data_IF_623805261796
#
_entry.id   IF_623805261796
#
_cell.length_a   1.000
_cell.length_b   1.000
_cell.length_c   1.000
_cell.angle_alpha   90.00
_cell.angle_beta   90.00
_cell.angle_gamma   90.00
#
_symmetry.space_group_name_H-M   'P 1'
#
loop_
_entity.id
_entity.type
_entity.pdbx_description
1 polymer ?
#
# COMPACT_ATOMS: atom_id res chain seq x y z
N UNK A 1 0.37 12.86 -11.89
CA UNK A 1 -0.43 11.98 -12.07
C UNK A 1 -1.41 12.20 -10.57
N UNK A 2 -0.86 11.88 -9.78
CA UNK A 2 -1.32 12.01 -8.44
C UNK A 2 -1.79 13.56 -7.86
N UNK A 3 -1.33 14.68 -8.47
CA UNK A 3 -1.78 15.97 -8.80
C UNK A 3 -3.46 16.14 -9.24
N UNK A 4 -3.17 15.68 -10.38
CA UNK A 4 -4.64 15.73 -11.30
C UNK A 4 -5.55 14.54 -10.88
N UNK A 5 -5.22 14.11 -10.58
CA UNK A 5 -5.78 12.42 -9.26
C UNK A 5 -6.78 13.63 -8.65
N UNK A 6 -6.10 14.25 -7.55
CA UNK A 6 -6.73 14.96 -6.15
C UNK A 6 -7.47 16.92 -6.84
N UNK A 7 -7.55 17.25 -8.27
CA UNK A 7 -7.86 17.96 -9.02
C UNK A 7 -9.34 18.39 -8.64
N UNK A 8 -9.47 16.80 -9.09
CA UNK A 8 -11.41 17.25 -9.09
C UNK A 8 -12.00 17.33 -7.80
N UNK A 9 -11.43 16.82 -6.63
CA UNK A 9 -12.05 17.07 -5.39
C UNK A 9 -11.79 18.68 -4.86
N UNK A 10 -10.50 19.07 -5.23
CA UNK A 10 -10.03 20.29 -5.07
C UNK A 10 -10.53 21.49 -5.72
N UNK A 11 -10.88 20.82 -6.77
CA UNK A 11 -11.72 22.56 -7.77
C UNK A 11 -13.14 22.13 -7.53
N UNK A 12 -13.88 20.89 -6.55
CA UNK A 12 -15.06 20.71 -6.33
C UNK A 12 -15.56 21.48 -4.95
N UNK A 13 -14.37 21.79 -3.99
CA UNK A 13 -14.03 22.61 -2.68
C UNK A 13 -14.12 23.81 -2.87
N UNK A 14 -12.96 23.82 -4.09
CA UNK A 14 -13.06 25.42 -4.30
C UNK A 14 -14.49 26.36 -5.18
N UNK A 15 -14.98 25.25 -5.95
CA UNK A 15 -16.47 25.70 -6.18
C UNK A 15 -17.48 26.04 -5.12
N UNK A 16 -17.48 24.59 -3.89
CA UNK A 16 -18.60 25.09 -3.34
C UNK A 16 -17.92 26.42 -2.26
N UNK A 17 -17.41 26.51 -1.80
CA UNK A 17 -16.98 27.70 -1.35
C UNK A 17 -17.91 29.18 -1.43
N UNK A 18 -18.56 29.27 -0.34
CA UNK A 18 -19.89 30.32 -0.13
C UNK A 18 -19.33 31.67 -0.33
N UNK A 19 -18.26 31.69 0.47
CA UNK A 19 -17.28 33.03 0.58
C UNK A 19 -16.01 33.42 -0.23
N UNK A 20 -16.25 32.98 -1.52
CA UNK A 20 -15.18 32.80 -2.28
C UNK A 20 -14.79 34.69 -2.84
N UNK A 21 -13.76 34.59 -2.78
CA UNK A 21 -12.97 36.25 -3.20
C UNK A 21 -13.07 36.14 -4.84
N UNK A 22 -13.26 37.62 -5.22
CA UNK A 22 -14.20 37.91 -6.45
C UNK A 22 -13.11 37.81 -7.63
N UNK A 23 -12.18 37.43 -7.55
CA UNK A 23 -11.31 36.62 -8.44
C UNK A 23 -11.80 35.27 -8.77
N UNK A 24 -11.85 34.40 -7.98
CA UNK A 24 -12.59 32.79 -8.05
C UNK A 24 -13.83 33.15 -8.66
N UNK A 25 -14.68 33.92 -8.16
CA UNK A 25 -16.25 33.80 -8.70
C UNK A 25 -15.91 33.64 -10.61
N UNK A 26 -15.26 34.89 -10.99
CA UNK A 26 -14.87 35.13 -12.26
C UNK A 26 -13.98 33.89 -12.82
N UNK A 27 -13.54 32.92 -11.92
CA UNK A 27 -12.48 31.78 -12.66
C UNK A 27 -13.76 30.46 -12.75
N UNK A 28 -14.99 30.57 -12.16
CA UNK A 28 -15.72 29.55 -11.79
C UNK A 28 -16.26 28.80 -13.43
N UNK A 29 -16.39 29.63 -14.16
CA UNK A 29 -16.81 28.62 -15.46
C UNK A 29 -16.04 28.23 -16.20
N UNK A 30 -14.68 28.52 -16.21
CA UNK A 30 -12.88 28.00 -16.27
C UNK A 30 -13.13 26.92 -15.40
N UNK A 31 -13.66 26.62 -14.25
CA UNK A 31 -12.95 25.52 -13.64
C UNK A 31 -13.81 24.52 -13.88
N UNK A 32 -15.48 24.66 -13.96
CA UNK A 32 -16.33 23.98 -14.37
C UNK A 32 -16.08 23.05 -15.61
N UNK A 33 -15.46 24.07 -16.59
CA UNK A 33 -14.39 23.41 -17.80
C UNK A 33 -13.60 22.34 -17.81
N UNK A 34 -12.47 22.94 -16.67
CA UNK A 34 -11.67 22.07 -16.51
C UNK A 34 -11.85 20.66 -15.78
N UNK A 35 -12.79 21.05 -14.81
CA UNK A 35 -13.11 19.57 -13.86
C UNK A 35 -14.05 18.42 -15.27
N UNK A 36 -14.70 18.84 -16.29
CA UNK A 36 -15.17 18.16 -17.20
C UNK A 36 -13.95 17.51 -17.80
N UNK A 37 -12.98 18.13 -18.04
CA UNK A 37 -12.01 17.45 -19.11
C UNK A 37 -10.88 16.51 -17.96
N UNK A 38 -10.77 17.23 -17.05
CA UNK A 38 -10.58 16.25 -15.63
C UNK A 38 -11.04 14.78 -15.58
N UNK A 39 -12.15 15.03 -15.16
CA UNK A 39 -13.30 13.86 -14.88
C UNK A 39 -12.86 12.47 -16.09
N UNK A 40 -12.68 13.37 -17.27
CA UNK A 40 -13.15 12.51 -18.78
C UNK A 40 -11.27 11.71 -18.36
N UNK A 41 -10.45 12.23 -17.94
CA UNK A 41 -9.14 11.88 -18.17
C UNK A 41 -8.92 11.11 -16.83
N UNK A 42 -10.06 11.16 -15.81
CA UNK A 42 -9.36 10.18 -14.46
C UNK A 42 -8.99 8.34 -14.45
N UNK A 43 -9.59 8.09 -15.53
CA UNK A 43 -9.97 6.49 -15.32
C UNK A 43 -8.78 6.20 -15.79
N UNK A 44 -8.49 6.81 -17.20
CA UNK A 44 -7.07 6.67 -17.78
C UNK A 44 -5.74 6.66 -16.92
N UNK A 45 -5.86 8.05 -15.92
CA UNK A 45 -4.87 8.49 -15.62
C UNK A 45 -4.54 7.72 -14.25
N UNK A 46 -5.72 6.95 -13.82
CA UNK A 46 -5.56 6.19 -12.67
C UNK A 46 -5.15 5.20 -12.92
N UNK A 47 -5.30 4.48 -13.98
CA UNK A 47 -4.53 3.27 -14.55
C UNK A 47 -3.38 3.34 -14.99
N UNK A 48 -2.56 4.49 -15.05
CA UNK A 48 -1.43 4.79 -15.21
C UNK A 48 -0.70 5.12 -14.17
N UNK A 49 -1.42 5.71 -13.34
CA UNK A 49 -0.71 5.75 -11.50
C UNK A 49 -0.23 4.49 -11.24
N UNK A 50 -1.30 4.18 -11.22
CA UNK A 50 -0.95 2.75 -10.64
C UNK A 50 0.21 1.40 -10.98
N UNK A 51 0.41 2.04 -13.05
CA UNK A 51 1.30 0.98 -13.39
C UNK A 51 2.39 1.89 -13.34
N UNK A 52 2.15 3.14 -13.30
CA UNK A 52 3.89 3.50 -12.99
C UNK A 52 4.10 3.41 -11.49
N UNK A 53 3.76 3.68 -10.61
CA UNK A 53 3.74 3.47 -9.21
C UNK A 53 4.53 1.80 -8.99
N UNK A 54 3.71 0.47 -9.18
CA UNK A 54 4.25 -0.99 -9.31
C UNK A 54 5.81 -1.32 -10.73
N UNK A 55 5.66 -0.23 -11.37
CA UNK A 55 7.13 -0.22 -11.97
C UNK A 55 7.94 0.37 -11.59
N UNK A 56 8.15 1.65 -10.91
CA UNK A 56 8.67 2.24 -9.58
C UNK A 56 9.44 1.29 -8.70
N UNK A 57 8.81 0.01 -8.10
CA UNK A 57 9.24 -0.42 -7.47
C UNK A 57 9.57 -1.77 -8.23
N UNK A 58 9.28 -2.15 -9.21
CA UNK A 58 9.85 -3.15 -9.59
C UNK A 58 11.56 -2.43 -10.03
N UNK A 59 11.72 -1.09 -10.39
CA UNK A 59 12.84 -0.52 -10.65
C UNK A 59 13.58 -0.14 -9.63
N UNK A 60 13.32 -0.26 -8.26
CA UNK A 60 14.01 -0.40 -7.03
C UNK A 60 14.46 -1.79 -6.37
N UNK A 61 13.51 -2.42 -6.80
CA UNK A 61 14.22 -3.94 -6.87
C UNK A 61 15.48 -4.30 -7.97
N UNK A 62 15.61 -4.01 -9.42
CA UNK A 62 16.81 -3.71 -10.30
C UNK A 62 17.65 -3.00 -9.84
N UNK A 63 18.19 -2.22 -8.34
CA UNK A 63 19.22 -1.65 -7.67
C UNK A 63 19.47 -2.65 -7.04
N UNK A 64 19.54 -3.68 -6.29
CA UNK A 64 19.73 -4.71 -5.61
C UNK A 64 20.55 -5.54 -6.74
N UNK A 65 20.40 -5.44 -7.86
CA UNK A 65 21.11 -6.65 -9.02
C UNK A 65 22.26 -6.07 -9.01
N UNK A 66 22.66 -4.63 -8.85
CA UNK A 66 24.08 -4.08 -8.69
C UNK A 66 24.83 -4.33 -7.78
N UNK A 67 24.85 -5.18 -6.55
CA UNK A 67 25.48 -5.85 -5.40
C UNK A 67 24.86 -7.36 -4.98
N UNK A 68 25.17 -8.36 -5.82
CA UNK A 68 25.06 -9.87 -5.69
C UNK A 68 25.77 -10.31 -4.55
N UNK A 69 27.57 -9.84 -4.17
CA UNK A 69 28.16 -10.17 -3.21
C UNK A 69 27.68 -10.15 -2.10
N UNK A 70 27.28 -8.28 -1.60
CA UNK A 70 26.67 -8.23 -0.51
C UNK A 70 25.66 -8.49 0.26
N UNK A 71 24.45 -9.03 -0.74
CA UNK A 71 23.22 -9.70 0.09
C UNK A 71 23.28 -10.86 0.48
N UNK A 72 22.55 -11.37 1.61
CA UNK A 72 22.40 -12.64 1.79
C UNK A 72 22.05 -13.36 0.52
N UNK A 73 22.51 -15.06 0.41
CA UNK A 73 21.71 -15.51 -0.55
C UNK A 73 20.43 -15.47 -0.73
N UNK A 74 19.49 -16.02 0.85
CA UNK A 74 18.12 -15.88 0.56
C UNK A 74 17.50 -14.99 0.21
N UNK A 75 18.58 -13.64 0.06
CA UNK A 75 17.06 -12.42 -0.21
C UNK A 75 17.23 -12.36 -1.19
N UNK A 76 18.41 -12.74 -1.58
CA UNK A 76 19.37 -11.99 -3.20
C UNK A 76 18.12 -13.18 -4.21
N UNK A 77 17.94 -12.47 -5.43
CA UNK A 77 17.52 -13.04 -6.17
C UNK A 77 17.61 -12.47 -7.77
N UNK A 78 18.29 -13.02 -9.08
CA UNK A 78 17.96 -12.35 -10.30
C UNK A 78 16.50 -11.98 -10.37
N UNK A 79 15.87 -12.20 -9.88
CA UNK A 79 13.81 -12.06 -10.10
C UNK A 79 13.73 -11.11 -9.14
N UNK A 80 14.53 -10.14 -8.47
CA UNK A 80 14.03 -9.02 -7.44
C UNK A 80 13.14 -8.26 -7.99
N UNK A 81 13.51 -7.76 -9.06
CA UNK A 81 12.84 -6.54 -9.87
C UNK A 81 10.99 -7.38 -9.88
N UNK A 82 10.65 -8.38 -10.14
CA UNK A 82 9.83 -9.24 -10.27
C UNK A 82 9.11 -9.60 -8.96
N UNK A 83 10.07 -9.77 -7.92
CA UNK A 83 9.76 -10.16 -6.48
C UNK A 83 9.19 -8.61 -5.52
N UNK A 84 9.44 -7.32 -6.28
CA UNK A 84 9.30 -5.93 -6.10
C UNK A 84 8.03 -5.38 -6.22
N UNK A 85 7.90 -5.96 -7.80
CA UNK A 85 6.63 -6.09 -8.56
C UNK A 85 5.22 -6.27 -7.96
N UNK A 86 5.79 -8.12 -7.53
CA UNK A 86 4.33 -8.78 -7.02
C UNK A 86 4.33 -8.27 -5.58
N UNK A 87 4.69 -7.97 -4.66
CA UNK A 87 4.91 -7.59 -3.74
C UNK A 87 4.09 -6.00 -3.61
N UNK A 88 4.44 -5.09 -4.68
CA UNK A 88 3.72 -4.04 -4.42
C UNK A 88 2.13 -4.38 -5.22
N UNK A 89 2.05 -5.11 -5.63
CA UNK A 89 0.29 -5.14 -5.43
C UNK A 89 -0.09 -6.08 -4.22
N UNK A 90 0.35 -6.73 -3.75
CA UNK A 90 0.03 -7.16 -2.61
C UNK A 90 -0.13 -5.78 -1.43
N UNK A 91 0.67 -4.67 -1.48
CA UNK A 91 0.89 -3.80 -0.80
C UNK A 91 -0.27 -3.02 -0.80
N UNK A 92 -0.29 -2.27 -1.72
CA UNK A 92 -1.97 -1.69 -2.78
C UNK A 92 -3.03 -2.73 -2.34
N UNK A 93 -3.39 -3.63 -2.67
CA UNK A 93 -4.61 -4.16 -2.40
C UNK A 93 -4.99 -4.49 -0.60
N UNK A 94 -3.53 -4.46 0.31
CA UNK A 94 -3.45 -4.94 1.56
C UNK A 94 -3.93 -3.52 2.43
N UNK A 95 -3.27 -2.50 1.51
CA UNK A 95 -3.24 -1.46 2.25
C UNK A 95 -4.65 -0.68 1.80
N UNK A 96 -5.42 -0.55 0.64
CA UNK A 96 -6.68 -0.28 0.79
C UNK A 96 -7.75 -1.14 1.33
N UNK A 97 -7.49 -2.18 1.66
CA UNK A 97 -8.20 -2.52 2.75
C UNK A 97 -8.12 -2.78 3.88
N UNK A 98 -6.68 -1.94 4.62
CA UNK A 98 -6.87 -1.79 5.83
C UNK A 98 -6.84 -0.50 6.40
N UNK A 99 -6.58 0.76 5.14
CA UNK A 99 -7.43 1.98 5.17
C UNK A 99 -8.74 2.35 5.41
N UNK A 100 -9.64 1.79 4.32
CA UNK A 100 -10.90 1.42 4.68
C UNK A 100 -11.30 1.18 6.08
N UNK A 101 -10.88 0.24 6.14
CA UNK A 101 -11.38 -0.37 8.30
C UNK A 101 -11.14 0.57 9.13
N UNK A 102 -9.95 1.27 8.73
CA UNK A 102 -9.36 2.33 9.71
C UNK A 102 -10.50 3.58 9.14
N UNK A 103 -10.57 3.89 8.04
CA UNK A 103 -11.56 5.05 7.44
C UNK A 103 -12.99 4.94 8.37
N UNK A 104 -13.75 3.74 7.95
CA UNK A 104 -14.96 3.30 8.58
C UNK A 104 -14.87 2.81 9.74
N UNK A 105 -13.58 2.64 10.97
CA UNK A 105 -13.56 3.09 12.20
C UNK A 105 -13.75 4.67 12.70
N UNK A 106 -13.26 5.69 12.08
CA UNK A 106 -13.04 6.47 12.52
C UNK A 106 -13.42 7.63 12.28
N UNK A 107 -14.39 7.41 10.81
CA UNK A 107 -15.90 8.02 10.38
C UNK A 107 -17.16 7.58 10.37
N UNK A 108 -17.22 6.44 10.93
CA UNK A 108 -18.76 6.19 11.10
C UNK A 108 -19.54 6.37 11.38
N UNK A 109 -19.93 7.94 12.14
CA UNK A 109 -20.59 8.74 12.13
C UNK A 109 -20.97 9.65 10.64
N UNK A 110 -20.60 9.45 9.83
CA UNK A 110 -20.50 9.99 8.67
C UNK A 110 -21.03 9.44 7.45
N UNK A 111 -20.75 7.96 7.01
CA UNK A 111 -21.17 7.38 6.34
C UNK A 111 -22.85 6.81 6.25
N UNK A 112 -22.85 6.45 5.12
CA UNK A 112 -24.08 5.93 4.63
C UNK A 112 -24.29 4.50 5.05
N UNK A 113 -25.50 3.66 5.31
CA UNK A 113 -25.32 2.02 5.67
C UNK A 113 -25.21 1.29 4.41
N UNK A 114 -25.72 2.04 2.91
CA UNK A 114 -25.59 1.70 1.83
C UNK A 114 -24.57 1.53 1.40
N UNK A 115 -23.58 2.33 1.35
CA UNK A 115 -21.81 2.64 0.92
C UNK A 115 -20.99 1.40 1.82
N UNK A 116 -21.60 1.58 3.23
CA UNK A 116 -20.47 0.28 3.80
C UNK A 116 -21.05 -0.94 3.19
N UNK A 117 -22.10 -1.41 2.61
CA UNK A 117 -22.51 -2.75 2.08
C UNK A 117 -22.09 -2.74 0.76
N UNK A 118 -21.72 -1.75 -0.06
CA UNK A 118 -20.82 -1.78 -1.27
C UNK A 118 -19.44 -2.17 -0.76
N UNK A 119 -18.95 -1.58 -0.01
CA UNK A 119 -17.23 -1.10 -0.11
C UNK A 119 -16.93 -2.54 0.57
N UNK A 120 -18.32 -3.14 1.19
CA UNK A 120 -17.76 -4.89 1.74
C UNK A 120 -17.73 -6.14 0.91
N UNK A 121 -18.67 -5.83 -0.52
CA UNK A 121 -18.18 -6.24 -1.72
C UNK A 121 -16.75 -6.59 -2.26
N UNK A 122 -16.41 -5.07 -2.49
CA UNK A 122 -15.55 -4.27 -3.15
C UNK A 122 -14.13 -5.16 -2.49
N UNK A 123 -14.27 -5.17 -0.76
CA UNK A 123 -13.31 -5.58 -0.21
C UNK A 123 -12.35 -7.01 0.05
N UNK A 124 -13.99 -8.43 -0.51
CA UNK A 124 -13.80 -9.20 -0.60
C UNK A 124 -13.34 -9.82 -1.56
N UNK A 125 -13.53 -9.05 -3.05
CA UNK A 125 -12.79 -8.64 -4.18
C UNK A 125 -11.16 -8.48 -4.03
N UNK A 126 -10.99 -7.52 -3.58
CA UNK A 126 -9.38 -7.29 -2.77
C UNK A 126 -8.71 -8.63 -2.32
N UNK A 127 -9.59 -8.81 -1.20
CA UNK A 127 -8.83 -9.75 -0.45
C UNK A 127 -8.95 -11.35 -1.25
N UNK A 128 -10.01 -11.52 -2.56
CA UNK A 128 -9.31 -13.03 -3.16
C UNK A 128 -8.06 -12.62 -4.13
N UNK A 129 -7.98 -10.90 -4.67
CA UNK A 129 -6.93 -10.77 -5.46
C UNK A 129 -5.72 -10.80 -4.76
N UNK A 130 -5.76 -10.67 -3.40
CA UNK A 130 -4.29 -10.48 -2.44
C UNK A 130 -4.45 -12.09 -2.24
N UNK A 131 -5.17 -12.28 -1.97
CA UNK A 131 -4.73 -14.27 -1.65
C UNK A 131 -3.91 -14.54 -2.54
N UNK A 132 -4.68 -14.80 -3.83
CA UNK A 132 -4.19 -14.95 -5.46
C UNK A 132 -2.61 -14.97 -5.44
N UNK A 133 -2.43 -13.62 -5.24
CA UNK A 133 -0.98 -12.73 -5.49
C UNK A 133 -0.08 -13.07 -4.55
N UNK A 134 -0.43 -13.27 -3.28
CA UNK A 134 1.03 -13.94 -2.22
C UNK A 134 1.11 -15.36 -2.13
N UNK A 135 -0.16 -16.47 -2.63
CA UNK A 135 0.44 -17.98 -2.80
C UNK A 135 0.99 -18.01 -4.21
N UNK A 136 1.01 -17.27 -5.40
CA UNK A 136 1.61 -16.88 -6.57
C UNK A 136 3.46 -16.50 -6.20
N UNK A 137 3.24 -15.10 -5.32
CA UNK A 137 4.72 -14.78 -4.51
C UNK A 137 5.43 -16.04 -3.64
N UNK A 138 4.75 -16.73 -2.87
CA UNK A 138 5.00 -17.86 -2.25
C UNK A 138 5.79 -19.09 -2.73
N UNK A 139 5.15 -19.37 -4.54
CA UNK A 139 5.57 -20.42 -4.91
C UNK A 139 6.68 -19.97 -5.66
N UNK A 140 6.42 -18.79 -6.33
CA UNK A 140 7.97 -18.03 -6.99
C UNK A 140 9.10 -17.87 -6.35
N UNK A 141 8.64 -17.45 -5.00
CA UNK A 141 9.94 -17.49 -3.86
C UNK A 141 10.22 -19.01 -3.45
N UNK A 142 9.79 -19.87 -3.39
CA UNK A 142 10.10 -21.51 -2.91
C UNK A 142 10.79 -21.91 -4.51
N UNK A 143 10.73 -21.81 -5.59
CA UNK A 143 10.86 -22.25 -6.76
C UNK A 143 12.68 -21.45 -6.76
N UNK A 144 12.69 -19.86 -6.72
CA UNK A 144 13.48 -19.66 -6.71
C UNK A 144 14.64 -20.25 -6.21
N UNK A 145 14.54 -19.86 -4.49
CA UNK A 145 15.31 -20.59 -3.40
C UNK A 145 16.09 -22.39 -3.79
N UNK A 146 15.18 -22.71 -4.65
CA UNK A 146 15.36 -24.24 -5.38
C UNK A 146 16.49 -24.10 -6.17
N UNK A 147 16.33 -23.20 -7.22
CA UNK A 147 16.89 -22.88 -8.34
C UNK A 147 18.56 -22.38 -7.95
N UNK A 148 18.41 -21.82 -6.84
CA UNK A 148 20.14 -21.34 -6.13
C UNK A 148 20.36 -22.20 -5.35
N UNK A 149 20.18 -23.21 -4.93
CA UNK A 149 20.53 -24.45 -4.48
C UNK A 149 20.89 -23.79 -2.60
N UNK A 150 20.35 -22.85 -2.34
CA UNK A 150 19.99 -22.28 -1.31
C UNK A 150 19.29 -22.52 0.03
N UNK A 151 19.23 -23.88 0.08
CA UNK A 151 18.08 -24.60 0.95
C UNK A 151 19.31 -24.68 2.40
N UNK A 152 20.49 -24.90 2.12
CA UNK A 152 22.05 -25.15 3.43
C UNK A 152 21.79 -23.73 4.04
N UNK A 153 20.81 -22.39 3.61
CA UNK A 153 21.40 -21.36 4.48
C UNK A 153 19.93 -21.23 5.34
N UNK A 154 19.04 -22.28 5.28
CA UNK A 154 17.69 -22.56 6.32
C UNK A 154 17.92 -22.63 7.29
N UNK A 155 19.33 -24.01 7.90
CA UNK A 155 20.48 -24.22 8.94
C UNK A 155 20.16 -22.95 10.03
N UNK A 156 20.46 -22.11 9.42
CA UNK A 156 21.24 -20.63 10.39
C UNK A 156 20.42 -19.99 10.88
N UNK A 157 20.69 -18.98 11.71
CA UNK A 157 20.05 -17.76 11.73
C UNK A 157 19.07 -17.02 11.34
N UNK A 158 19.63 -16.61 9.70
CA UNK A 158 18.86 -16.07 8.79
C UNK A 158 17.87 -16.76 8.48
N UNK A 159 18.24 -18.36 8.31
CA UNK A 159 17.29 -19.01 7.90
C UNK A 159 16.09 -19.20 8.59
N UNK A 160 16.21 -18.95 9.67
CA UNK A 160 14.98 -18.80 10.92
C UNK A 160 14.56 -18.00 10.98
N UNK A 161 14.66 -16.92 10.68
CA UNK A 161 14.08 -15.43 9.88
C UNK A 161 13.73 -15.55 9.03
N UNK A 162 14.19 -15.87 8.21
CA UNK A 162 13.06 -16.06 6.57
C UNK A 162 12.16 -16.94 6.46
N UNK A 163 12.03 -18.21 7.15
CA UNK A 163 11.27 -18.86 7.26
C UNK A 163 9.65 -17.89 8.13
N UNK A 164 10.09 -17.78 8.95
CA UNK A 164 9.32 -16.75 9.80
C UNK A 164 8.46 -15.68 8.89
N UNK A 165 9.29 -14.60 7.88
CA UNK A 165 8.72 -14.20 7.05
C UNK A 165 7.72 -14.73 6.22
N UNK A 166 8.34 -15.80 5.57
CA UNK A 166 7.61 -16.54 4.28
C UNK A 166 6.57 -17.55 5.14
N UNK A 167 6.71 -17.46 6.04
CA UNK A 167 5.33 -18.52 6.84
C UNK A 167 4.55 -17.37 6.92
N UNK A 168 5.38 -16.52 8.61
CA UNK A 168 4.24 -15.45 9.25
C UNK A 168 3.47 -14.59 8.50
N UNK A 169 4.18 -14.08 6.95
CA UNK A 169 3.97 -12.33 6.74
C UNK A 169 3.63 -12.55 4.79
N UNK A 170 3.67 -14.31 4.56
CA UNK A 170 3.40 -14.25 3.55
C UNK A 170 2.37 -15.19 3.26
N UNK A 171 2.32 -16.50 3.47
CA UNK A 171 1.33 -17.85 3.83
C UNK A 171 0.38 -17.33 5.00
N UNK A 172 0.85 -16.89 5.59
CA UNK A 172 -0.52 -16.89 6.72
C UNK A 172 -1.53 -15.77 6.03
N UNK A 173 -0.82 -14.75 5.79
CA UNK A 173 -2.29 -13.50 5.45
C UNK A 173 -2.57 -13.95 4.17
N UNK A 174 -1.86 -14.99 3.17
CA UNK A 174 -2.43 -15.54 1.95
C UNK A 174 -3.95 -16.05 2.32
N UNK A 175 -3.69 -17.13 3.53
CA UNK A 175 -4.81 -18.16 4.07
C UNK A 175 -5.79 -17.38 5.04
N UNK A 176 -5.61 -16.51 5.57
CA UNK A 176 -6.06 -16.17 6.46
C UNK A 176 -7.45 -15.35 5.04
N UNK A 177 -6.89 -14.29 3.98
CA UNK A 177 -7.54 -13.81 3.15
C UNK A 177 -8.19 -15.26 2.32
N UNK A 178 -8.05 -16.41 1.55
CA UNK A 178 -8.47 -17.26 1.02
C UNK A 178 -9.36 -17.81 2.37
N UNK A 179 -9.40 -17.80 3.33
CA UNK A 179 -10.38 -18.54 4.52
C UNK A 179 -11.74 -17.61 4.76
N UNK A 180 -11.23 -16.14 4.89
CA UNK A 180 -11.94 -14.66 4.95
C UNK A 180 -13.34 -14.29 3.75
N UNK A 181 -12.54 -14.83 2.73
CA UNK A 181 -13.39 -14.94 1.46
C UNK A 181 -14.34 -15.90 1.26
N UNK A 182 -13.53 -17.31 1.50
CA UNK A 182 -14.75 -18.74 1.63
C UNK A 182 -15.87 -18.70 2.91
N UNK A 183 -15.28 -18.20 3.77
CA UNK A 183 -16.26 -17.74 4.75
C UNK A 183 -17.14 -16.45 4.79
N UNK A 184 -16.88 -15.87 3.72
CA UNK A 184 -17.71 -14.64 4.08
C UNK A 184 -17.44 -13.64 5.01
N UNK A 185 -16.79 -13.98 5.87
CA UNK A 185 -15.72 -13.26 7.29
C UNK A 185 -14.93 -12.09 6.85
N UNK A 186 -15.62 -10.92 7.27
CA UNK A 186 -14.71 -9.80 6.56
C UNK A 186 -14.05 -9.21 7.83
N UNK A 187 -14.34 -10.02 8.80
CA UNK A 187 -12.98 -9.43 9.84
C UNK A 187 -11.53 -10.09 9.68
N UNK A 188 -11.96 -11.40 9.05
CA UNK A 188 -10.86 -12.21 8.96
C UNK A 188 -9.98 -11.82 7.23
N UNK A 189 -10.21 -10.93 6.64
CA UNK A 189 -10.14 -9.93 5.68
C UNK A 189 -9.46 -9.46 6.10
N UNK A 190 -9.73 -8.19 7.33
CA UNK A 190 -9.56 -7.25 7.81
C UNK A 190 -8.07 -7.58 8.70
N UNK A 191 -8.24 -8.12 9.23
CA UNK A 191 -6.76 -9.04 9.98
C UNK A 191 -5.73 -9.06 9.07
N UNK A 192 -6.30 -10.06 8.05
CA UNK A 192 -5.19 -10.22 6.95
C UNK A 192 -4.39 -8.83 6.17
N UNK A 193 -5.23 -8.10 5.84
CA UNK A 193 -4.78 -7.20 5.44
C UNK A 193 -3.82 -6.00 6.51
N UNK A 194 -3.80 -6.09 7.84
CA UNK A 194 -2.58 -6.00 9.09
C UNK A 194 -1.46 -6.37 8.59
N UNK A 195 -1.31 -8.33 8.48
CA UNK A 195 -0.63 -8.97 8.07
C UNK A 195 0.12 -8.73 6.93
N UNK A 196 -0.50 -8.46 5.99
CA UNK A 196 -0.15 -8.12 4.80
C UNK A 196 1.08 -6.88 4.53
N UNK A 197 0.30 -5.79 5.29
CA UNK A 197 0.93 -4.29 5.21
C UNK A 197 2.22 -4.89 6.16
N UNK A 198 2.38 -5.35 7.17
CA UNK A 198 3.37 -5.65 8.06
C UNK A 198 4.28 -6.56 7.35
N UNK A 199 3.72 -7.03 6.45
CA UNK A 199 5.13 -8.45 5.76
C UNK A 199 6.06 -7.90 4.79
N UNK A 200 4.68 -6.96 4.25
CA UNK A 200 5.32 -6.10 3.60
C UNK A 200 6.73 -5.23 3.61
N UNK A 201 6.17 -4.30 5.18
CA UNK A 201 7.33 -3.68 6.25
C UNK A 201 8.31 -3.87 6.44
N UNK A 202 7.91 -5.84 6.99
CA UNK A 202 9.05 -6.97 7.17
C UNK A 202 9.73 -6.89 6.08
N UNK A 203 9.70 -7.31 4.64
CA UNK A 203 10.28 -7.87 3.70
C UNK A 203 11.21 -6.11 3.40
N UNK A 204 10.58 -5.46 3.36
CA UNK A 204 11.82 -4.52 2.58
C UNK A 204 12.87 -3.81 3.62
N UNK A 205 12.56 -4.17 4.77
CA UNK A 205 13.19 -4.05 6.17
C UNK A 205 14.31 -5.17 5.94
N UNK A 206 14.21 -6.07 5.47
CA UNK A 206 14.83 -7.73 5.33
C UNK A 206 16.39 -7.32 4.11
N UNK A 207 15.33 -7.09 3.18
CA UNK A 207 15.86 -6.67 1.93
C UNK A 207 17.02 -5.56 1.82
N UNK A 208 16.98 -4.49 2.96
CA UNK A 208 17.46 -3.18 2.91
C UNK A 208 18.66 -3.24 3.68
N UNK A 209 18.11 -4.07 5.07
CA UNK A 209 18.83 -3.79 6.28
C UNK A 209 19.50 -5.28 6.50
N UNK A 210 18.83 -6.19 7.02
CA UNK A 210 19.31 -7.85 7.29
C UNK A 210 20.29 -8.63 6.34
N UNK A 211 19.47 -7.85 5.23
CA UNK A 211 20.47 -9.37 4.18
C UNK A 211 21.60 -8.43 3.78
N UNK A 212 22.07 -7.18 3.94
CA UNK A 212 23.66 -6.09 4.21
C UNK A 212 24.37 -6.74 5.23
N UNK A 213 24.02 -6.63 6.03
CA UNK A 213 24.27 -7.16 7.48
C UNK A 213 24.79 -8.36 7.69
N UNK A 214 24.89 -9.26 6.82
CA UNK A 214 25.10 -11.04 7.21
C UNK A 214 26.88 -11.07 6.88
N UNK A 215 27.73 -9.99 6.28
CA UNK A 215 28.95 -10.10 6.55
C UNK A 215 29.78 -9.06 7.24
N UNK A 216 29.05 -8.56 8.00
CA UNK A 216 29.58 -7.75 8.52
C UNK A 216 29.99 -8.01 10.05
N UNK A 217 31.01 -7.58 10.63
CA UNK A 217 30.90 -7.98 11.99
C UNK A 217 30.10 -7.36 12.93
N UNK A 218 29.79 -7.88 14.10
CA UNK A 218 28.66 -7.35 14.86
C UNK A 218 29.09 -5.98 15.45
N UNK A 219 29.88 -5.12 15.00
CA UNK A 219 30.33 -4.10 15.64
C UNK A 219 29.86 -3.18 14.25
N UNK A 220 29.69 -3.60 13.45
CA UNK A 220 29.66 -2.68 11.98
C UNK A 220 28.75 -2.72 11.45
N UNK A 221 27.67 -3.54 12.31
CA UNK A 221 26.24 -3.57 11.75
C UNK A 221 25.38 -2.82 11.59
N UNK A 222 24.95 -2.14 10.74
CA UNK A 222 24.20 -0.91 10.79
C UNK A 222 22.81 -1.56 11.60
N UNK A 223 22.14 -0.73 12.30
CA UNK A 223 20.64 -1.07 13.12
C UNK A 223 20.39 0.60 13.17
N UNK A 224 18.84 0.93 12.59
CA UNK A 224 18.69 2.53 13.01
C UNK A 224 18.57 3.15 13.69
N UNK A 225 18.94 4.52 14.02
CA UNK A 225 19.30 5.05 15.09
C UNK A 225 17.84 5.50 16.06
N UNK A 226 17.53 5.49 17.15
CA UNK A 226 16.41 6.42 17.56
C UNK A 226 15.84 7.78 17.16
N UNK A 227 17.09 8.75 16.90
CA UNK A 227 16.42 9.72 15.99
C UNK A 227 16.06 9.24 14.44
N UNK A 228 16.38 8.50 13.95
CA UNK A 228 15.82 7.67 12.87
C UNK A 228 13.95 7.13 12.44
N UNK A 229 14.16 6.76 13.48
CA UNK A 229 12.66 5.64 14.34
C UNK A 229 11.93 6.95 14.37
N UNK A 230 12.35 7.55 15.03
CA UNK A 230 11.33 8.68 15.37
C UNK A 230 10.67 9.57 14.29
N UNK A 231 12.31 9.97 13.45
CA UNK A 231 11.61 10.56 12.11
C UNK A 231 10.40 10.05 11.15
N UNK A 232 10.87 8.48 11.40
CA UNK A 232 10.23 7.82 10.28
C UNK A 232 8.28 8.24 11.30
N UNK A 233 8.42 8.09 12.53
CA UNK A 233 6.98 7.90 13.20
C UNK A 233 6.40 9.37 12.48
N UNK A 234 7.40 10.24 13.25
CA UNK A 234 7.10 11.69 13.04
C UNK A 234 6.52 11.97 10.94
N UNK A 235 6.75 11.67 10.44
CA UNK A 235 6.19 11.94 9.04
C UNK A 235 5.17 10.68 8.67
N UNK A 236 5.18 9.76 9.27
CA UNK A 236 3.71 8.98 9.16
C UNK A 236 2.60 9.72 10.01
N UNK A 237 3.06 10.30 11.38
CA UNK A 237 2.04 11.00 11.96
C UNK A 237 1.83 12.40 10.81
N UNK A 238 2.81 12.53 10.17
CA UNK A 238 2.30 14.28 9.30
C UNK A 238 1.50 13.87 8.28
N UNK A 239 1.70 12.43 7.54
CA UNK A 239 0.64 12.11 6.56
C UNK A 239 -0.20 12.00 7.37
N UNK A 240 -0.80 11.25 8.49
CA UNK A 240 -2.37 10.63 9.26
C UNK A 240 -3.18 12.23 9.14
N UNK A 241 -1.99 13.17 9.36
CA UNK A 241 -2.58 14.35 10.17
C UNK A 241 -3.17 15.18 9.04
N UNK A 242 -2.76 15.01 8.04
CA UNK A 242 -2.69 15.83 6.63
C UNK A 242 -4.08 15.02 5.90
N UNK A 243 -4.34 13.54 6.25
CA UNK A 243 -5.55 12.72 5.17
C UNK A 243 -5.93 13.27 6.70
N UNK A 244 -6.30 12.79 7.74
CA UNK A 244 -7.66 14.26 8.20
C UNK A 244 -8.33 15.18 8.30
N UNK A 245 -6.93 15.99 8.28
CA UNK A 245 -7.49 17.29 7.87
C UNK A 245 -8.27 17.43 6.46
N UNK A 246 -7.88 16.69 5.24
CA UNK A 246 -8.41 16.72 3.77
C UNK A 246 -9.99 16.05 4.12
N UNK A 247 -9.74 14.41 4.87
CA UNK A 247 -11.44 14.01 4.74
C UNK A 247 -12.03 15.11 5.70
N UNK A 248 -11.80 16.04 6.69
CA UNK A 248 -12.59 16.99 7.04
C UNK A 248 -12.98 18.36 6.85
N UNK A 249 -12.25 18.32 5.75
CA UNK A 249 -12.35 20.19 5.33
C UNK A 249 -13.20 19.73 3.83
N UNK A 250 -12.94 18.92 2.79
CA UNK A 250 -13.11 18.70 1.17
C UNK A 250 -14.47 17.38 1.18
N UNK A 251 -14.66 17.40 0.53
CA UNK A 251 -16.09 16.73 -0.39
C UNK A 251 -15.32 15.45 -0.70
N UNK A 252 -14.41 14.93 0.41
CA UNK A 252 -13.96 13.10 -0.23
C UNK A 252 -14.91 12.38 0.38
N UNK A 253 -15.88 12.43 1.46
CA UNK A 253 -16.97 11.76 1.79
C UNK A 253 -18.08 12.34 1.06
N UNK A 254 -18.96 11.41 0.79
CA UNK A 254 -20.09 11.72 0.24
C UNK A 254 -21.29 12.14 0.64
N UNK A 255 -20.86 12.10 2.17
CA UNK A 255 -22.10 12.78 3.37
C UNK A 255 -21.64 13.65 4.10
N UNK A 256 -20.34 14.37 3.38
CA UNK A 256 -19.88 15.32 4.20
C UNK A 256 -21.20 16.22 4.56
N UNK A 257 -21.56 16.82 5.54
CA UNK A 257 -22.63 17.76 6.05
C UNK A 257 -23.15 18.88 5.31
N UNK A 258 -21.26 19.39 5.13
CA UNK A 258 -21.43 20.86 4.83
C UNK A 258 -21.32 20.96 2.66
N UNK A 259 -21.73 19.64 2.45
CA UNK A 259 -21.43 19.60 0.69
C UNK A 259 -22.35 18.17 0.04
N UNK A 260 -23.64 18.55 1.30
CA UNK A 260 -24.45 17.54 0.34
C UNK A 260 -25.45 17.66 -0.76
N UNK A 261 -25.24 19.36 -1.16
CA UNK A 261 -25.60 19.71 -2.36
C UNK A 261 -24.80 19.76 -3.41
N UNK A 262 -23.64 19.14 -3.48
CA UNK A 262 -22.18 19.10 -4.38
C UNK A 262 -22.10 18.20 -5.11
N UNK A 263 -23.66 17.43 -4.92
CA UNK A 263 -23.41 15.76 -5.51
C UNK A 263 -24.93 15.80 -6.77
#
# INVERSE_FOLDING_TARGET
VLFIEWSPVGLEWLLGMKDAPCWLVRLRPRMHTIRKAVLCFTIPLTILGVVLSTMHQSSLGALFLIAPSKMHPLWYSPFMPVFFFISSMVAGLSMVIFEGTLSHKALHNKMDETHLREADGVVFGFGRAASFVLIGYFIIKVLDTTMDNDWHYLASGYGAWFAVEMVGFVLLPAFLYALGVREKNITLIRVASVFGVLGIVVNRFNVCLVAFNWQLDSADRYFPSISEVFLSIFIVTLIVTAYRFVCSKMPVLYEHPDFKDAH
#
